data_IF_608835263238
#
_entry.id   IF_608835263238
#
_cell.length_a   1.000
_cell.length_b   1.000
_cell.length_c   1.000
_cell.angle_alpha   90.00
_cell.angle_beta   90.00
_cell.angle_gamma   90.00
#
_symmetry.space_group_name_H-M   'P 1'
#
loop_
_entity.id
_entity.type
_entity.pdbx_description
1 polymer ?
#
# COMPACT_ATOMS: atom_id res chain seq x y z
N UNK A 1 8.85 -22.62 0.77
CA UNK A 1 8.20 -21.40 1.67
C UNK A 1 8.02 -19.88 0.94
N UNK A 2 7.31 -19.57 1.15
CA UNK A 2 6.84 -18.03 1.32
C UNK A 2 7.59 -16.71 1.58
N UNK A 3 8.67 -16.11 0.95
CA UNK A 3 9.02 -15.12 1.43
C UNK A 3 8.43 -13.76 0.88
N UNK A 4 8.03 -12.78 2.06
CA UNK A 4 8.01 -11.97 1.71
C UNK A 4 8.68 -10.05 2.04
N UNK A 5 8.61 -9.56 0.79
CA UNK A 5 9.22 -8.73 1.03
C UNK A 5 9.09 -7.16 1.67
N UNK A 6 9.81 -6.47 2.23
CA UNK A 6 8.80 -5.42 2.60
C UNK A 6 9.44 -4.11 2.30
N UNK A 7 8.81 -2.96 2.03
CA UNK A 7 8.88 -1.64 0.68
C UNK A 7 8.09 -0.32 1.33
N UNK A 8 8.75 0.38 0.87
CA UNK A 8 7.89 1.88 1.00
C UNK A 8 7.29 2.30 -0.18
N UNK A 9 5.56 3.15 0.38
CA UNK A 9 4.96 3.76 -0.73
C UNK A 9 4.93 5.00 -0.09
N UNK A 10 4.59 6.01 -1.24
CA UNK A 10 4.21 7.24 -0.71
C UNK A 10 2.73 7.50 -0.94
N UNK A 11 2.11 7.95 0.50
CA UNK A 11 0.65 7.47 -0.08
C UNK A 11 0.56 9.08 0.32
N UNK A 12 -1.13 9.53 0.50
CA UNK A 12 -0.91 11.22 0.78
C UNK A 12 -2.51 10.42 1.39
N UNK A 13 -2.29 11.68 2.73
CA UNK A 13 -3.64 11.59 3.49
C UNK A 13 -5.08 12.60 2.77
N UNK A 14 -5.98 11.60 2.69
CA UNK A 14 -6.61 12.34 1.67
C UNK A 14 -7.79 13.54 2.90
N UNK A 15 -7.36 14.08 4.37
CA UNK A 15 -7.80 14.67 4.87
C UNK A 15 -6.95 16.09 5.10
N UNK A 16 -5.92 15.62 4.77
CA UNK A 16 -4.83 17.15 4.96
C UNK A 16 -4.39 17.36 3.58
N UNK A 17 -4.00 16.35 2.88
CA UNK A 17 -3.16 16.45 1.84
C UNK A 17 -1.75 16.05 2.16
N UNK A 18 -1.31 15.21 2.98
CA UNK A 18 0.09 15.23 3.98
C UNK A 18 0.45 14.64 2.75
N UNK A 19 1.58 14.51 2.42
CA UNK A 19 2.76 13.16 1.47
C UNK A 19 3.45 12.51 3.26
N UNK A 20 3.03 10.68 2.60
CA UNK A 20 4.21 10.35 4.09
C UNK A 20 4.33 8.81 3.21
N UNK A 21 5.56 8.39 4.02
CA UNK A 21 6.06 7.19 3.27
C UNK A 21 5.22 5.91 3.97
N UNK A 22 5.03 4.87 4.26
CA UNK A 22 4.46 3.97 4.58
C UNK A 22 4.98 2.73 4.69
N UNK A 23 5.59 1.69 5.22
CA UNK A 23 5.74 0.65 4.70
C UNK A 23 5.10 -0.42 4.89
N UNK A 24 5.13 -1.05 3.48
CA UNK A 24 4.57 -2.26 3.44
C UNK A 24 4.58 -3.68 2.95
N UNK A 25 4.06 -4.70 2.91
CA UNK A 25 4.48 -6.18 2.69
C UNK A 25 3.63 -6.60 1.97
N UNK A 26 4.74 -6.60 0.50
CA UNK A 26 4.29 -7.66 -0.36
C UNK A 26 4.23 -8.93 -0.13
N UNK A 27 3.32 -9.60 -0.78
CA UNK A 27 3.79 -11.20 -0.57
C UNK A 27 4.21 -11.70 -1.96
N UNK A 28 5.20 -12.87 -1.20
CA UNK A 28 6.28 -13.35 -2.77
C UNK A 28 5.45 -12.89 -3.99
N UNK A 29 6.12 -13.11 -4.61
CA UNK A 29 5.88 -12.69 -6.23
C UNK A 29 4.98 -12.15 -6.92
N UNK A 30 4.27 -11.19 -5.82
CA UNK A 30 2.91 -10.30 -6.04
C UNK A 30 3.92 -9.36 -6.13
N UNK A 31 3.28 -8.31 -7.56
CA UNK A 31 3.59 -7.29 -7.55
C UNK A 31 2.55 -5.94 -6.42
N UNK A 32 2.12 -6.57 -5.96
CA UNK A 32 0.46 -5.49 -5.04
C UNK A 32 1.12 -6.00 -3.32
N UNK A 33 0.93 -4.86 -2.86
CA UNK A 33 1.19 -4.95 -0.97
C UNK A 33 0.32 -5.42 -0.52
N UNK A 34 0.20 -6.06 0.86
CA UNK A 34 -1.32 -6.20 1.39
C UNK A 34 -1.76 -5.45 1.94
N UNK A 35 -3.08 -5.19 2.30
CA UNK A 35 -3.65 -4.49 3.00
C UNK A 35 -3.13 -4.02 4.79
N UNK A 36 -2.85 -2.43 4.70
CA UNK A 36 -2.28 -2.30 5.69
C UNK A 36 -2.88 -1.07 6.22
N UNK A 37 -2.82 -0.48 7.43
CA UNK A 37 -2.76 0.51 7.89
C UNK A 37 -2.01 1.74 8.30
N UNK A 38 -2.36 2.79 8.34
CA UNK A 38 -1.14 3.97 8.38
C UNK A 38 -1.66 5.33 9.35
N UNK A 39 -0.77 5.72 10.18
CA UNK A 39 -1.52 7.10 10.81
C UNK A 39 -0.91 7.95 10.45
N UNK A 40 -1.87 9.35 10.49
CA UNK A 40 -1.72 10.29 9.83
C UNK A 40 -1.02 11.25 10.91
N UNK A 41 0.08 11.29 10.91
CA UNK A 41 0.51 12.65 12.11
C UNK A 41 -0.07 13.72 12.12
N UNK A 42 -0.36 14.67 10.99
CA UNK A 42 -0.77 15.96 11.17
C UNK A 42 -2.17 15.61 11.39
N UNK A 43 -3.22 14.38 11.05
CA UNK A 43 -4.58 14.53 11.40
C UNK A 43 -4.74 13.46 12.72
N UNK A 44 -3.55 13.44 12.89
CA UNK A 44 -3.80 12.22 14.20
C UNK A 44 -4.63 11.14 14.02
N UNK A 45 -5.11 11.06 12.69
CA UNK A 45 -5.95 9.76 12.44
C UNK A 45 -5.27 8.20 12.14
N UNK A 46 -5.71 7.71 12.13
CA UNK A 46 -5.55 5.91 11.51
C UNK A 46 -6.56 5.93 9.89
N UNK A 47 -5.35 5.37 8.93
CA UNK A 47 -6.12 5.53 7.68
C UNK A 47 -5.82 3.78 7.01
N UNK A 48 -6.93 3.57 6.14
CA UNK A 48 -6.27 2.29 5.50
C UNK A 48 -5.54 2.46 4.39
N UNK A 49 -4.49 1.63 3.69
CA UNK A 49 -3.74 1.30 3.01
C UNK A 49 -4.44 0.31 1.97
N UNK A 50 -4.44 0.66 0.90
CA UNK A 50 -5.24 -0.58 0.07
C UNK A 50 -3.97 -0.32 -1.69
N UNK A 51 -3.53 -1.25 -2.16
CA UNK A 51 -2.96 -1.29 -3.23
C UNK A 51 -3.99 -1.05 -4.69
N UNK A 52 -3.91 0.31 -5.28
CA UNK A 52 -5.07 0.24 -6.19
C UNK A 52 -4.91 -0.68 -7.47
N UNK A 53 -3.62 -0.75 -7.31
CA UNK A 53 -3.54 -2.05 -8.44
C UNK A 53 -3.89 -3.32 -8.82
N UNK A 54 -5.02 -3.07 -10.32
CA UNK A 54 -5.91 -4.37 -10.56
C UNK A 54 -5.33 -5.41 -11.54
N UNK A 55 -5.03 -6.73 -11.38
CA UNK A 55 -5.21 -7.47 -12.30
C UNK A 55 -5.79 -8.16 -12.99
N UNK A 56 -6.00 -8.42 -14.51
CA UNK A 56 -6.45 -9.45 -15.25
C UNK A 56 -6.71 -10.81 -15.17
N UNK A 57 -7.07 -11.18 -15.66
CA UNK A 57 -7.45 -13.04 -15.45
C UNK A 57 -6.35 -14.00 -15.84
N UNK A 58 -5.33 -12.98 -16.56
CA UNK A 58 -4.07 -13.74 -16.91
C UNK A 58 -2.57 -13.19 -16.18
N UNK A 59 -3.16 -12.52 -15.04
CA UNK A 59 -2.15 -11.92 -13.96
C UNK A 59 -1.37 -10.66 -14.60
N UNK A 60 -1.57 -9.85 -15.72
CA UNK A 60 -1.34 -8.22 -16.01
C UNK A 60 -1.92 -7.50 -15.30
N UNK A 61 -1.05 -6.33 -14.87
CA UNK A 61 -1.41 -5.18 -14.43
C UNK A 61 -2.38 -4.05 -15.23
N UNK A 62 -3.71 -4.14 -14.40
CA UNK A 62 -4.49 -3.45 -15.66
C UNK A 62 -4.67 -1.74 -15.63
N UNK A 63 -4.17 -1.41 -14.58
CA UNK A 63 -4.24 -0.18 -13.92
C UNK A 63 -3.16 0.62 -13.11
#
# INVERSE_FOLDING_TARGET
MSEKHTGRVCTVCPECGKRQWVEVTFPSFRARFEDTTFHCEKCNIELKLTDPHQFDEYGNIIN
#
